data_IF_273466192605
#
_entry.id   IF_273466192605
#
_cell.length_a   1.000
_cell.length_b   1.000
_cell.length_c   1.000
_cell.angle_alpha   90.00
_cell.angle_beta   90.00
_cell.angle_gamma   90.00
#
_symmetry.space_group_name_H-M   'P 1'
#
loop_
_entity.id
_entity.type
_entity.pdbx_description
1 polymer ?
#
# COMPACT_ATOMS: atom_id res chain seq x y z
N UNK A 1 -13.59 16.08 6.68
CA UNK A 1 -14.17 16.07 5.74
C UNK A 1 -12.76 16.67 4.87
N UNK A 2 -12.80 15.92 3.69
CA UNK A 2 -11.50 16.57 2.54
C UNK A 2 -11.80 16.54 1.23
N UNK A 3 -11.54 17.39 0.43
CA UNK A 3 -11.75 17.48 -1.42
C UNK A 3 -11.03 16.36 -2.05
N UNK A 4 -11.64 15.57 -2.77
CA UNK A 4 -10.84 14.72 -3.63
C UNK A 4 -10.01 15.67 -5.09
N UNK A 5 -9.16 14.69 -5.17
CA UNK A 5 -8.11 15.19 -6.44
C UNK A 5 -9.02 14.68 -7.50
N UNK A 6 -8.90 14.91 -8.50
CA UNK A 6 -8.79 14.80 -10.11
C UNK A 6 -10.26 13.90 -10.28
N UNK A 7 -11.45 14.82 -9.64
CA UNK A 7 -13.17 14.71 -10.54
C UNK A 7 -13.28 16.20 -11.36
N UNK A 8 -13.85 16.14 -12.34
CA UNK A 8 -14.55 17.46 -13.22
C UNK A 8 -14.83 18.33 -11.84
N UNK A 9 -15.74 17.92 -11.40
CA UNK A 9 -16.58 18.59 -10.31
C UNK A 9 -16.10 18.51 -8.93
N UNK A 10 -15.84 19.75 -7.67
CA UNK A 10 -15.62 19.71 -6.56
C UNK A 10 -16.07 18.75 -6.14
N UNK A 11 -15.42 17.49 -5.35
CA UNK A 11 -15.87 16.49 -4.83
C UNK A 11 -15.34 16.31 -3.61
N UNK A 12 -16.40 16.66 -2.59
CA UNK A 12 -16.24 16.74 -1.04
C UNK A 12 -16.49 14.75 -0.47
N UNK A 13 -15.61 14.84 0.47
CA UNK A 13 -15.71 13.52 0.90
C UNK A 13 -15.87 13.58 2.91
N UNK A 14 -17.05 12.89 3.30
CA UNK A 14 -17.70 12.81 4.49
C UNK A 14 -17.40 11.68 5.05
N UNK A 15 -16.34 11.96 6.18
CA UNK A 15 -16.32 10.63 7.00
C UNK A 15 -17.30 10.62 8.43
N UNK A 16 -18.35 9.85 8.56
CA UNK A 16 -19.47 10.22 9.52
C UNK A 16 -19.71 8.93 10.04
N UNK A 17 -20.79 8.98 11.31
CA UNK A 17 -20.65 7.83 11.78
C UNK A 17 -22.78 8.47 12.15
N UNK A 18 -23.41 7.10 11.23
CA UNK A 18 -24.63 7.36 11.01
C UNK A 18 -25.41 7.49 12.55
N UNK A 19 -24.85 6.31 13.52
CA UNK A 19 -25.04 5.64 14.76
C UNK A 19 -24.37 5.91 15.86
N UNK A 20 -23.96 6.83 16.60
CA UNK A 20 -22.85 6.94 17.00
C UNK A 20 -22.55 5.97 18.30
N UNK A 21 -21.36 5.18 18.42
CA UNK A 21 -20.97 4.16 19.20
C UNK A 21 -19.47 4.88 19.67
N UNK A 22 -19.29 4.03 20.86
CA UNK A 22 -18.07 3.94 22.13
C UNK A 22 -17.21 2.63 21.90
N UNK A 23 -15.99 2.86 22.53
CA UNK A 23 -15.08 1.18 22.44
C UNK A 23 -15.88 0.34 23.64
N UNK A 24 -16.38 1.00 24.77
CA UNK A 24 -17.41 0.20 25.72
C UNK A 24 -18.35 -0.09 25.07
N UNK A 25 -18.94 0.25 23.66
CA UNK A 25 -20.10 -0.55 23.54
C UNK A 25 -19.72 -1.70 22.23
N UNK A 26 -18.89 -1.73 21.92
CA UNK A 26 -18.15 -2.48 20.73
C UNK A 26 -18.58 -3.85 20.31
N UNK A 27 -18.95 -4.39 21.90
CA UNK A 27 -19.84 -5.50 22.13
C UNK A 27 -21.10 -5.47 21.35
N UNK A 28 -21.81 -4.35 21.32
CA UNK A 28 -23.14 -4.57 20.66
C UNK A 28 -22.93 -3.97 19.14
N UNK A 29 -21.98 -3.22 19.01
CA UNK A 29 -21.93 -2.80 17.80
C UNK A 29 -20.56 -1.73 17.22
N UNK A 30 -20.02 -2.39 15.86
CA UNK A 30 -18.91 -2.24 15.70
C UNK A 30 -18.98 -1.88 14.25
N UNK A 31 -18.01 -1.07 13.50
CA UNK A 31 -18.24 -1.15 12.41
C UNK A 31 -19.30 -0.22 11.75
N UNK A 32 -18.82 0.69 12.29
CA UNK A 32 -20.23 2.09 12.51
C UNK A 32 -20.00 3.34 11.30
N UNK A 33 -18.42 3.30 11.44
CA UNK A 33 -18.21 4.42 10.56
C UNK A 33 -18.72 4.43 9.07
N UNK A 34 -19.39 5.43 8.07
CA UNK A 34 -19.67 5.78 6.91
C UNK A 34 -18.84 6.44 5.88
N UNK A 35 -18.32 6.51 5.04
CA UNK A 35 -17.94 7.35 4.11
C UNK A 35 -18.89 7.81 2.89
N UNK A 36 -18.99 8.84 2.61
CA UNK A 36 -20.04 9.76 1.66
C UNK A 36 -19.09 10.71 0.54
N UNK A 37 -19.29 10.58 -0.51
CA UNK A 37 -18.21 11.03 -1.51
C UNK A 37 -19.60 11.82 -2.41
N UNK A 38 -19.44 13.18 -2.49
CA UNK A 38 -20.15 14.13 -2.54
C UNK A 38 -20.02 15.32 -3.92
N UNK A 39 -20.32 14.82 -4.85
CA UNK A 39 -20.41 15.61 -6.20
C UNK A 39 -20.67 17.16 -6.12
N UNK A 40 -20.28 18.80 -6.15
CA UNK A 40 -21.20 19.71 -6.07
C UNK A 40 -20.68 20.48 -7.58
N UNK A 41 -21.98 20.74 -8.15
CA UNK A 41 -22.53 20.95 -9.43
C UNK A 41 -22.82 22.88 -8.67
N UNK A 42 -21.81 23.85 -8.74
CA UNK A 42 -21.80 25.27 -8.19
C UNK A 42 -22.75 26.13 -9.33
N UNK A 43 -22.28 25.68 -10.26
CA UNK A 43 -23.19 26.13 -11.62
C UNK A 43 -24.80 26.29 -11.69
N UNK A 44 -25.32 24.89 -10.79
CA UNK A 44 -26.67 24.86 -10.98
C UNK A 44 -27.29 24.44 -9.38
N UNK A 45 -26.55 24.56 -8.86
CA UNK A 45 -26.40 24.49 -7.49
C UNK A 45 -26.51 23.12 -6.79
N UNK A 46 -26.88 22.00 -7.32
CA UNK A 46 -26.79 20.82 -7.41
C UNK A 46 -26.28 19.77 -6.71
N UNK A 47 -26.29 19.20 -5.72
CA UNK A 47 -25.27 18.18 -5.08
C UNK A 47 -25.54 16.49 -5.16
N UNK A 48 -24.38 15.69 -5.96
CA UNK A 48 -25.06 14.29 -5.92
C UNK A 48 -24.14 13.68 -5.71
N UNK A 49 -24.70 12.63 -4.37
CA UNK A 49 -23.88 11.39 -4.26
C UNK A 49 -23.12 10.23 -5.29
N UNK A 50 -21.91 10.71 -5.15
CA UNK A 50 -20.54 9.79 -5.96
C UNK A 50 -20.37 8.59 -5.52
N UNK A 51 -20.30 8.51 -4.39
CA UNK A 51 -19.37 7.59 -3.93
C UNK A 51 -19.68 7.34 -2.15
N UNK A 52 -20.41 5.83 -2.01
CA UNK A 52 -20.11 5.45 -0.41
C UNK A 52 -19.97 4.32 -0.40
N UNK A 53 -19.16 4.46 1.01
CA UNK A 53 -19.05 3.02 1.62
C UNK A 53 -19.12 3.34 3.51
N UNK A 54 -19.88 2.24 3.50
CA UNK A 54 -20.52 1.54 5.11
C UNK A 54 -19.22 0.68 5.74
N UNK A 55 -19.97 0.51 6.88
CA UNK A 55 -19.13 -0.53 7.77
C UNK A 55 -17.52 -0.52 7.69
N UNK A 56 -17.07 1.00 7.83
CA UNK A 56 -15.86 0.98 8.28
C UNK A 56 -15.29 0.68 9.64
N UNK A 57 -14.04 0.67 10.38
CA UNK A 57 -14.09 0.24 11.53
C UNK A 57 -14.82 1.94 12.57
N UNK A 58 -14.99 1.47 13.71
CA UNK A 58 -15.37 2.54 14.55
C UNK A 58 -14.70 3.47 14.72
N UNK A 59 -13.22 3.60 15.18
CA UNK A 59 -12.68 4.55 15.17
C UNK A 59 -11.88 5.26 14.40
N UNK A 60 -12.48 5.46 12.94
CA UNK A 60 -12.03 5.89 11.74
C UNK A 60 -12.35 7.78 12.10
N UNK A 61 -10.97 8.47 12.00
CA UNK A 61 -11.21 9.56 12.80
C UNK A 61 -10.32 10.81 11.81
N UNK A 62 -9.86 10.22 11.01
CA UNK A 62 -8.96 11.26 9.73
C UNK A 62 -9.16 10.61 8.63
N UNK A 63 -8.94 11.60 7.55
CA UNK A 63 -8.88 11.72 6.13
C UNK A 63 -7.70 12.57 5.37
N UNK A 64 -7.46 11.43 4.65
CA UNK A 64 -5.82 12.15 3.73
C UNK A 64 -6.37 11.99 2.25
N UNK A 65 -6.32 13.28 1.58
CA UNK A 65 -6.58 13.04 0.14
C UNK A 65 -5.15 12.86 -0.34
N UNK A 66 -4.98 11.80 -1.40
CA UNK A 66 -4.34 11.11 -2.16
C UNK A 66 -4.22 11.35 -3.37
N UNK A 67 -3.04 12.23 -3.87
CA UNK A 67 -3.58 13.50 -5.37
C UNK A 67 -3.47 12.28 -6.56
N UNK A 68 -3.69 12.89 -7.55
CA UNK A 68 -2.97 12.17 -9.00
C UNK A 68 -1.76 12.19 -9.06
N UNK A 69 -1.37 10.45 -9.51
CA UNK A 69 -2.21 9.73 -10.52
C UNK A 69 -2.81 8.70 -9.65
N UNK A 70 -2.61 8.47 -8.38
CA UNK A 70 -2.98 7.23 -7.66
C UNK A 70 -4.72 7.25 -6.87
N UNK A 71 -4.59 9.16 -6.93
CA UNK A 71 -5.90 9.55 -6.38
C UNK A 71 -6.46 8.61 -5.33
N UNK A 72 -7.84 8.42 -4.59
CA UNK A 72 -8.53 7.64 -3.85
C UNK A 72 -8.35 8.81 -2.16
N UNK A 73 -7.89 7.58 -1.29
CA UNK A 73 -8.58 8.59 0.10
C UNK A 73 -7.49 7.54 0.68
N UNK A 74 -6.73 7.91 1.99
CA UNK A 74 -6.40 7.19 3.43
C UNK A 74 -7.64 7.80 3.87
N UNK A 75 -8.05 6.87 5.02
CA UNK A 75 -8.72 6.74 6.17
C UNK A 75 -7.95 6.30 7.09
N UNK A 76 -7.63 7.47 8.31
CA UNK A 76 -6.92 6.74 9.66
C UNK A 76 -7.63 6.89 10.48
N UNK A 77 -7.50 5.32 11.26
CA UNK A 77 -7.92 5.62 12.69
C UNK A 77 -7.42 5.56 13.90
N UNK A 78 -7.57 4.92 14.90
CA UNK A 78 -6.73 4.97 15.76
C UNK A 78 -5.79 3.63 16.04
N UNK A 79 -6.09 2.37 15.63
CA UNK A 79 -5.61 1.59 15.34
C UNK A 79 -5.34 0.54 13.71
N UNK A 80 -5.97 1.11 12.88
CA UNK A 80 -5.76 1.49 11.84
C UNK A 80 -5.86 2.35 10.33
N UNK A 81 -4.94 1.81 9.49
CA UNK A 81 -5.29 2.79 8.30
C UNK A 81 -5.54 1.78 7.25
N UNK A 82 -6.47 2.65 6.10
CA UNK A 82 -6.84 2.28 5.03
C UNK A 82 -7.37 3.11 4.43
N UNK A 83 -6.81 2.70 2.74
CA UNK A 83 -6.66 2.94 1.87
C UNK A 83 -8.15 2.72 0.97
N UNK A 84 -8.64 3.52 0.53
CA UNK A 84 -10.25 3.42 -0.22
C UNK A 84 -10.09 4.55 -2.11
N UNK A 85 -10.53 3.87 -2.61
CA UNK A 85 -10.57 3.99 -4.04
C UNK A 85 -11.80 3.62 -4.25
N UNK A 86 -12.39 4.02 -5.60
CA UNK A 86 -13.53 3.70 -6.22
C UNK A 86 -13.12 2.86 -6.89
N UNK A 87 -12.13 2.44 -7.55
CA UNK A 87 -11.33 1.77 -8.86
C UNK A 87 -11.04 0.21 -8.40
N UNK A 88 -10.17 0.20 -6.63
CA UNK A 88 -9.60 -0.66 -6.58
C UNK A 88 -10.26 -1.04 -5.36
N UNK A 89 -10.17 -2.39 -4.92
CA UNK A 89 -10.45 -3.03 -3.41
C UNK A 89 -9.41 -2.45 -2.48
N UNK A 90 -10.65 -2.46 -1.48
CA UNK A 90 -10.20 -1.58 0.17
C UNK A 90 -8.48 -2.05 0.59
N UNK A 91 -8.23 -1.29 1.02
CA UNK A 91 -6.68 -2.15 1.24
C UNK A 91 -6.26 -1.07 2.80
N UNK A 92 -6.27 -2.25 3.55
CA UNK A 92 -6.35 -1.44 5.02
C UNK A 92 -5.12 -2.16 5.84
N UNK A 93 -4.48 -1.98 6.98
CA UNK A 93 -3.59 -2.80 7.87
C UNK A 93 -4.30 -2.41 9.33
N UNK A 94 -4.00 -3.47 10.36
CA UNK A 94 -3.96 -3.29 11.51
C UNK A 94 -3.18 -2.85 12.71
N UNK A 95 -2.62 -2.01 13.05
CA UNK A 95 -1.34 -1.72 13.92
C UNK A 95 -1.21 -2.39 15.77
N UNK A 96 -2.57 -2.81 15.94
CA UNK A 96 -2.50 -3.62 17.17
C UNK A 96 -3.46 -4.65 17.63
N UNK A 97 -4.05 -5.21 18.50
CA UNK A 97 -4.81 -6.15 18.45
C UNK A 97 -5.96 -5.55 19.23
N UNK A 98 -6.46 -4.28 19.67
CA UNK A 98 -7.12 -3.82 20.04
C UNK A 98 -8.45 -4.32 18.93
N UNK A 99 -8.95 -4.19 18.00
CA UNK A 99 -9.65 -4.68 16.73
C UNK A 99 -9.78 -6.14 16.59
N UNK A 100 -9.72 -7.14 17.65
CA UNK A 100 -9.62 -8.39 17.57
C UNK A 100 -10.97 -8.82 17.77
N UNK A 101 -11.51 -9.41 16.95
CA UNK A 101 -13.11 -9.50 17.40
C UNK A 101 -14.22 -8.47 16.71
N UNK A 102 -13.77 -7.55 16.71
CA UNK A 102 -14.38 -5.92 16.96
C UNK A 102 -14.58 -5.34 15.31
N UNK A 103 -13.99 -5.47 14.48
CA UNK A 103 -13.85 -5.25 13.22
C UNK A 103 -14.24 -6.70 12.24
N UNK A 104 -15.35 -6.43 11.20
CA UNK A 104 -15.04 -7.63 9.86
C UNK A 104 -15.06 -6.62 9.10
N UNK A 105 -14.29 -5.75 8.71
CA UNK A 105 -13.45 -5.10 7.45
C UNK A 105 -12.12 -5.81 7.68
N UNK A 106 -11.32 -5.93 6.11
CA UNK A 106 -10.37 -6.62 5.80
C UNK A 106 -9.41 -5.99 5.90
N UNK A 107 -8.20 -6.31 6.84
CA UNK A 107 -6.83 -6.14 7.36
C UNK A 107 -6.10 -6.48 7.55
N UNK A 108 -4.97 -5.96 6.42
CA UNK A 108 -3.48 -7.01 7.17
C UNK A 108 -3.43 -7.15 8.50
N UNK A 109 -2.82 -7.99 9.17
CA UNK A 109 -1.67 -7.55 10.12
C UNK A 109 -1.13 -7.29 9.98
N UNK A 110 -0.52 -6.40 11.13
CA UNK A 110 0.83 -5.57 11.59
C UNK A 110 1.16 -4.85 12.98
N UNK A 111 -0.01 -5.75 13.49
CA UNK A 111 0.24 -5.92 14.99
C UNK A 111 1.20 -5.82 15.87
N UNK A 112 2.35 -6.50 14.94
CA UNK A 112 3.72 -6.45 15.86
C UNK A 112 4.25 -5.36 16.52
N UNK A 113 3.68 -4.14 15.22
CA UNK A 113 4.27 -2.77 15.67
C UNK A 113 3.13 -2.15 16.83
N UNK A 114 2.37 -2.84 17.69
CA UNK A 114 1.91 -2.67 18.47
C UNK A 114 1.74 -0.92 18.95
N UNK A 115 1.10 -0.01 18.19
CA UNK A 115 1.40 0.93 18.26
C UNK A 115 0.22 2.01 17.79
N UNK A 116 -0.56 2.98 18.06
CA UNK A 116 -1.61 3.70 18.15
C UNK A 116 -1.44 4.91 17.05
N UNK A 117 -2.28 5.29 16.14
CA UNK A 117 -2.13 6.55 15.48
C UNK A 117 -3.57 7.39 16.14
N UNK A 118 -3.61 7.74 17.69
CA UNK A 118 -4.64 8.46 17.61
C UNK A 118 -4.21 10.37 17.39
N UNK A 119 -4.90 11.05 17.41
CA UNK A 119 -5.04 12.24 17.33
C UNK A 119 -3.27 12.63 16.45
N UNK A 120 -2.66 12.29 15.50
CA UNK A 120 -1.37 12.27 14.79
C UNK A 120 -1.73 12.83 13.91
N UNK A 121 -0.88 13.76 13.44
CA UNK A 121 -0.88 14.55 12.18
C UNK A 121 -0.72 13.91 10.93
N UNK A 122 -0.73 13.62 9.68
CA UNK A 122 -1.06 13.18 8.57
C UNK A 122 -0.90 14.28 7.24
N UNK A 123 0.22 13.53 6.71
CA UNK A 123 0.79 15.20 5.42
C UNK A 123 1.34 14.01 4.00
N UNK A 124 0.54 14.33 3.16
CA UNK A 124 1.46 13.32 1.77
C UNK A 124 2.82 13.69 1.50
N UNK A 125 3.79 13.86 1.26
CA UNK A 125 5.01 13.59 1.24
C UNK A 125 5.26 13.61 -0.38
N UNK A 126 4.99 13.13 -0.90
CA UNK A 126 4.87 12.58 -2.51
C UNK A 126 5.68 11.10 -2.22
N UNK A 127 5.87 10.86 -4.16
CA UNK A 127 6.02 9.25 -4.28
C UNK A 127 5.22 8.36 -3.67
N UNK A 128 3.83 8.40 -3.63
CA UNK A 128 3.61 7.55 -2.95
C UNK A 128 3.84 6.84 -1.02
N UNK A 129 4.64 8.15 -0.48
CA UNK A 129 4.72 8.38 0.77
C UNK A 129 3.73 9.47 1.31
N UNK A 130 3.53 8.79 2.66
CA UNK A 130 2.73 9.81 3.71
C UNK A 130 3.47 9.83 4.62
N UNK A 131 3.35 10.89 5.47
CA UNK A 131 4.08 11.09 7.13
C UNK A 131 2.97 11.08 8.15
N UNK A 132 2.91 10.17 8.70
CA UNK A 132 2.19 9.99 10.00
C UNK A 132 3.14 10.29 11.28
N UNK A 133 2.42 11.09 11.93
CA UNK A 133 3.21 11.48 13.71
C UNK A 133 2.08 11.11 14.25
N UNK A 134 2.79 9.97 15.45
CA UNK A 134 2.09 9.50 16.79
C UNK A 134 2.11 10.48 17.63
N UNK A 135 1.67 10.44 18.81
CA UNK A 135 1.51 11.41 20.05
C UNK A 135 2.71 10.76 21.15
N UNK A 136 3.31 9.61 20.63
CA UNK A 136 4.65 9.24 21.21
C UNK A 136 6.58 10.30 20.41
N UNK A 137 5.60 11.07 19.77
CA UNK A 137 6.95 11.87 18.97
C UNK A 137 7.45 11.24 17.59
N UNK A 138 6.72 9.95 17.86
CA UNK A 138 7.35 9.33 16.46
C UNK A 138 7.24 9.97 14.94
N UNK A 139 7.79 9.60 14.04
CA UNK A 139 7.47 10.44 12.51
C UNK A 139 7.47 8.52 11.72
N UNK A 140 6.49 8.15 10.89
CA UNK A 140 6.46 7.20 10.14
C UNK A 140 6.17 7.75 9.02
N UNK A 141 6.61 6.77 8.23
CA UNK A 141 6.80 6.80 6.84
C UNK A 141 5.21 6.17 6.04
N UNK A 142 4.59 5.94 5.63
CA UNK A 142 3.50 5.00 5.13
C UNK A 142 3.39 4.75 3.89
N UNK A 143 3.83 3.50 3.32
CA UNK A 143 3.96 3.47 1.60
C UNK A 143 2.69 3.04 1.24
N UNK A 144 2.61 3.54 -0.06
CA UNK A 144 1.86 3.02 -0.82
C UNK A 144 1.87 2.00 -2.22
N UNK A 145 2.20 0.74 -2.09
CA UNK A 145 2.91 0.31 -2.64
C UNK A 145 1.95 -0.44 -3.90
N UNK A 146 2.61 0.41 -5.08
CA UNK A 146 1.32 -0.06 -6.55
C UNK A 146 2.17 -0.90 -7.17
N UNK A 147 1.21 -1.77 -7.77
CA UNK A 147 1.38 -2.29 -9.16
C UNK A 147 2.06 -1.83 -10.29
N UNK A 148 2.89 -2.87 -11.18
CA UNK A 148 2.89 -2.24 -12.26
C UNK A 148 2.03 -1.36 -13.30
N UNK A 149 0.67 -1.32 -12.88
CA UNK A 149 -0.72 -0.47 -13.41
C UNK A 149 -1.21 0.60 -12.73
N UNK A 150 -0.29 0.90 -11.69
CA UNK A 150 -0.06 2.29 -10.32
C UNK A 150 -1.43 2.03 -9.94
N UNK A 151 -1.69 1.19 -9.21
CA UNK A 151 -3.07 0.49 -8.41
C UNK A 151 -2.46 0.44 -7.16
N UNK A 152 -3.05 0.49 -6.25
CA UNK A 152 -2.24 0.27 -4.95
C UNK A 152 -3.00 -1.13 -4.49
N UNK A 153 -1.86 -2.05 -3.89
CA UNK A 153 -2.09 -3.41 -3.45
C UNK A 153 -2.12 -3.77 -2.11
N UNK A 154 -1.08 -3.20 -1.38
CA UNK A 154 -0.59 -2.82 -0.07
C UNK A 154 -0.19 -2.01 0.60
N UNK A 155 -0.03 -1.47 1.88
CA UNK A 155 0.42 -0.32 2.75
C UNK A 155 1.64 -1.10 3.52
N UNK A 156 2.77 -0.36 3.72
CA UNK A 156 3.82 -0.82 4.60
C UNK A 156 4.04 0.81 5.37
N UNK A 157 4.01 0.41 6.18
CA UNK A 157 4.13 1.27 7.57
C UNK A 157 5.55 1.36 8.12
N UNK A 158 6.64 2.10 8.13
CA UNK A 158 7.95 2.52 8.54
C UNK A 158 8.49 3.49 9.48
N UNK A 159 8.92 3.16 10.87
CA UNK A 159 9.62 4.21 11.20
C UNK A 159 10.62 5.11 11.20
N UNK A 160 10.56 6.04 10.72
CA UNK A 160 12.05 7.19 10.49
C UNK A 160 12.62 7.61 11.36
N UNK A 161 11.80 8.03 11.40
CA UNK A 161 12.69 9.51 13.19
C UNK A 161 11.94 9.86 14.28
N UNK A 162 12.25 9.97 15.24
CA UNK A 162 12.07 10.90 16.31
C UNK A 162 11.55 12.27 16.60
N UNK A 163 10.40 13.06 16.62
CA UNK A 163 10.18 14.43 16.53
C UNK A 163 9.56 14.64 18.13
N UNK A 164 9.15 16.24 17.48
CA UNK A 164 8.15 17.02 18.97
C UNK A 164 7.29 15.94 18.20
N UNK A 165 6.11 15.68 19.19
CA UNK A 165 4.71 15.36 19.10
C UNK A 165 4.14 16.52 17.82
N UNK A 166 3.74 15.85 16.63
CA UNK A 166 3.33 16.39 15.74
C UNK A 166 1.88 16.71 15.93
N UNK A 167 1.72 17.91 16.17
CA UNK A 167 0.21 18.47 16.09
C UNK A 167 -0.23 19.11 14.41
N UNK A 168 0.64 19.61 14.21
CA UNK A 168 0.16 19.94 12.45
C UNK A 168 1.53 19.34 11.66
N UNK A 169 1.25 18.81 10.22
CA UNK A 169 2.20 18.54 9.74
C UNK A 169 2.17 19.35 8.03
N UNK A 170 2.97 19.58 7.38
CA UNK A 170 2.85 20.56 6.19
C UNK A 170 4.08 20.06 5.25
N UNK A 171 3.89 19.62 3.94
CA UNK A 171 4.86 19.75 2.98
C UNK A 171 5.37 21.26 2.62
N UNK A 172 6.44 21.66 3.10
CA UNK A 172 6.48 22.86 2.86
C UNK A 172 7.17 23.43 1.32
N UNK A 173 8.24 22.04 0.85
CA UNK A 173 8.16 22.06 -0.37
C UNK A 173 9.14 20.67 -0.99
N UNK A 174 9.50 20.05 -1.78
CA UNK A 174 9.86 18.58 -2.19
C UNK A 174 10.83 18.82 -1.01
N UNK A 175 11.48 17.25 -0.59
CA UNK A 175 11.74 17.22 0.36
C UNK A 175 12.39 17.92 1.50
N UNK A 176 10.60 18.61 1.87
CA UNK A 176 11.03 19.79 3.29
C UNK A 176 9.69 19.98 3.78
N UNK A 177 10.06 19.10 4.89
CA UNK A 177 8.86 18.75 6.11
C UNK A 177 8.29 20.17 6.93
N UNK A 178 7.60 20.29 7.08
CA UNK A 178 7.27 20.99 8.27
C UNK A 178 6.46 20.84 9.73
N UNK A 179 7.03 20.43 10.77
CA UNK A 179 6.43 19.46 12.18
C UNK A 179 6.11 20.89 13.24
N UNK A 180 4.66 21.20 13.15
CA UNK A 180 4.16 22.14 14.45
C UNK A 180 4.12 21.21 15.33
N UNK A 181 4.55 21.77 16.64
CA UNK A 181 4.57 21.24 17.78
C UNK A 181 3.80 21.83 19.05
N UNK A 182 2.40 21.87 20.01
CA UNK A 182 1.97 22.17 20.59
C UNK A 182 2.76 21.94 22.09
N UNK A 183 3.50 20.74 21.98
CA UNK A 183 3.74 20.30 23.42
C UNK A 183 5.77 20.29 23.41
N UNK A 184 6.27 20.62 22.43
CA UNK A 184 7.85 21.01 22.47
C UNK A 184 7.91 21.62 20.89
N UNK A 185 9.18 21.80 20.49
CA UNK A 185 9.94 22.81 19.95
C UNK A 185 8.99 22.79 18.06
N UNK A 186 8.96 23.43 17.34
CA UNK A 186 8.44 22.98 15.68
C UNK A 186 9.45 23.04 15.13
N UNK A 187 9.54 21.65 14.17
CA UNK A 187 11.17 21.50 13.56
C UNK A 187 10.63 21.36 12.18
N UNK A 188 11.04 21.92 11.28
CA UNK A 188 11.70 21.84 9.65
C UNK A 188 12.64 20.75 9.60
N UNK A 189 12.38 19.87 8.95
CA UNK A 189 12.78 18.23 8.44
C UNK A 189 13.21 18.22 6.97
N UNK A 190 14.85 18.46 6.63
CA UNK A 190 14.65 18.07 5.14
C UNK A 190 14.73 16.32 4.85
N UNK A 191 14.30 15.86 3.86
CA UNK A 191 14.38 14.24 3.94
C UNK A 191 14.64 14.07 2.40
N UNK A 192 14.72 12.91 2.02
CA UNK A 192 15.06 12.35 0.52
C UNK A 192 14.30 10.88 0.49
N UNK A 193 14.01 10.65 -0.49
CA UNK A 193 12.81 9.44 -0.81
C UNK A 193 13.47 8.98 -1.93
N UNK A 194 14.53 8.06 -1.32
CA UNK A 194 15.14 7.00 -2.45
C UNK A 194 14.37 5.91 -3.16
N UNK A 195 14.02 5.75 -4.00
CA UNK A 195 13.54 4.87 -4.66
C UNK A 195 14.82 3.61 -4.81
N UNK A 196 14.59 2.39 -4.07
CA UNK A 196 15.05 1.13 -4.22
C UNK A 196 14.82 0.73 -5.87
N UNK A 197 15.48 1.09 -6.89
CA UNK A 197 14.77 -0.03 -8.02
C UNK A 197 15.72 -1.71 -7.31
N UNK A 198 14.74 -2.12 -7.04
CA UNK A 198 15.26 -3.49 -6.85
C UNK A 198 16.00 -3.99 -8.34
N UNK A 199 16.98 -4.05 -8.61
CA UNK A 199 17.64 -4.73 -9.05
C UNK A 199 17.70 -6.18 -9.23
N UNK A 200 16.50 -6.42 -10.12
CA UNK A 200 16.48 -8.44 -9.96
C UNK A 200 17.95 -8.55 -10.19
N UNK A 201 18.51 -9.25 -8.62
CA UNK A 201 19.83 -10.34 -8.22
C UNK A 201 19.42 -11.24 -9.93
N UNK A 202 20.13 -11.61 -10.47
CA UNK A 202 20.09 -12.03 -11.72
C UNK A 202 20.30 -13.47 -11.17
N UNK A 203 19.54 -14.41 -10.96
CA UNK A 203 19.13 -15.61 -10.03
C UNK A 203 20.89 -16.30 -10.09
N UNK A 204 21.38 -16.77 -9.34
CA UNK A 204 22.65 -17.34 -9.11
C UNK A 204 22.06 -18.73 -10.43
N UNK A 205 23.23 -18.82 -10.66
CA UNK A 205 23.75 -20.25 -12.20
C UNK A 205 23.57 -21.32 -11.46
N UNK A 206 22.84 -22.19 -11.99
CA UNK A 206 22.49 -23.65 -11.48
C UNK A 206 23.99 -24.20 -11.12
N UNK A 207 24.51 -24.71 -9.96
CA UNK A 207 25.52 -24.88 -9.58
C UNK A 207 25.34 -26.55 -10.13
N UNK A 208 26.43 -26.78 -11.10
CA UNK A 208 26.79 -27.82 -12.33
C UNK A 208 26.90 -28.89 -11.06
N UNK A 209 26.04 -29.89 -11.14
CA UNK A 209 26.32 -30.88 -10.25
C UNK A 209 27.46 -31.97 -10.90
N UNK A 210 28.68 -32.39 -10.38
CA UNK A 210 29.78 -33.34 -10.78
C UNK A 210 28.71 -34.54 -11.11
N UNK A 211 28.26 -35.40 -11.83
CA UNK A 211 27.87 -36.52 -12.58
C UNK A 211 28.71 -37.34 -13.00
N UNK A 212 29.61 -37.95 -12.12
CA UNK A 212 30.86 -38.93 -12.57
C UNK A 212 30.01 -39.97 -13.82
N UNK A 213 30.89 -39.88 -15.00
CA UNK A 213 30.69 -40.55 -15.81
C UNK A 213 31.17 -41.99 -15.86
N UNK A 214 30.05 -42.91 -15.66
CA UNK A 214 29.78 -44.13 -16.39
C UNK A 214 28.88 -44.84 -16.22
N UNK A 215 28.07 -44.71 -17.26
CA UNK A 215 27.16 -45.77 -17.49
C UNK A 215 26.79 -45.90 -18.98
N UNK A 216 27.59 -47.10 -19.45
CA UNK A 216 27.49 -47.68 -21.19
C UNK A 216 26.35 -48.13 -20.80
N UNK A 217 25.40 -47.67 -22.25
CA UNK A 217 24.78 -47.69 -22.52
C UNK A 217 24.81 -48.57 -23.92
N UNK A 218 24.52 -49.84 -23.95
CA UNK A 218 24.37 -51.19 -24.90
C UNK A 218 23.89 -50.82 -25.79
N UNK A 219 23.96 -51.31 -27.07
CA UNK A 219 23.18 -50.72 -28.53
C UNK A 219 21.51 -51.27 -28.45
N UNK A 220 21.28 -52.47 -27.84
CA UNK A 220 19.58 -52.63 -27.33
C UNK A 220 19.29 -51.55 -26.57
N UNK A 221 19.32 -51.01 -25.85
CA UNK A 221 18.49 -50.03 -24.70
C UNK A 221 18.00 -48.90 -26.15
N UNK A 222 18.26 -48.62 -27.19
CA UNK A 222 18.51 -47.37 -28.37
C UNK A 222 17.24 -47.91 -28.75
N UNK A 223 16.89 -48.98 -29.37
CA UNK A 223 15.62 -49.30 -30.35
C UNK A 223 14.51 -49.72 -29.56
N UNK A 224 14.03 -49.47 -27.83
CA UNK A 224 12.75 -49.80 -27.22
C UNK A 224 12.73 -48.27 -26.59
N UNK A 225 13.47 -47.18 -26.69
CA UNK A 225 12.93 -45.53 -26.91
C UNK A 225 13.52 -45.05 -27.42
N UNK A 226 12.90 -44.24 -28.83
CA UNK A 226 13.15 -43.79 -30.00
C UNK A 226 13.56 -42.62 -29.26
N UNK A 227 14.46 -41.93 -30.37
CA UNK A 227 15.27 -40.79 -30.00
C UNK A 227 14.67 -39.47 -29.14
N UNK A 228 13.76 -39.43 -28.42
CA UNK A 228 12.86 -38.35 -28.00
C UNK A 228 13.37 -38.00 -26.51
N UNK A 229 14.95 -38.58 -26.13
CA UNK A 229 15.71 -38.30 -24.41
C UNK A 229 17.09 -37.46 -25.17
N UNK A 230 17.44 -37.93 -26.23
CA UNK A 230 18.89 -36.89 -26.26
C UNK A 230 18.81 -35.88 -26.66
N UNK A 231 18.17 -35.29 -27.51
CA UNK A 231 17.87 -33.74 -28.07
C UNK A 231 17.78 -32.74 -26.35
N UNK A 232 17.91 -33.18 -25.22
CA UNK A 232 17.17 -32.33 -24.37
C UNK A 232 18.90 -32.56 -23.30
N UNK A 233 19.99 -32.70 -23.98
CA UNK A 233 21.07 -32.92 -23.34
C UNK A 233 21.98 -32.50 -24.21
N UNK A 234 22.04 -32.14 -25.38
CA UNK A 234 23.33 -31.88 -26.66
C UNK A 234 23.40 -30.52 -26.99
N UNK A 235 22.01 -29.44 -27.34
CA UNK A 235 22.43 -28.37 -28.00
C UNK A 235 22.08 -26.71 -26.99
N UNK A 236 22.81 -26.42 -26.84
CA UNK A 236 23.43 -24.43 -27.49
C UNK A 236 23.01 -24.74 -28.58
N UNK A 237 22.44 -23.69 -28.66
CA UNK A 237 22.17 -22.48 -29.81
C UNK A 237 22.72 -22.94 -31.39
N UNK A 238 22.02 -23.05 -32.34
CA UNK A 238 22.40 -22.11 -33.68
C UNK A 238 23.21 -21.32 -33.79
N UNK A 239 23.98 -22.30 -34.49
CA UNK A 239 25.30 -21.26 -35.56
C UNK A 239 25.32 -21.47 -37.23
N UNK A 240 24.67 -20.82 -38.00
CA UNK A 240 23.55 -20.56 -39.22
C UNK A 240 24.63 -21.13 -40.09
N UNK A 241 24.02 -22.04 -41.07
CA UNK A 241 24.49 -21.75 -42.33
C UNK A 241 24.26 -22.88 -43.16
N UNK A 242 22.99 -23.22 -43.98
CA UNK A 242 23.06 -23.28 -45.18
C UNK A 242 23.46 -24.19 -45.84
N UNK A 243 23.23 -25.46 -46.88
CA UNK A 243 21.85 -25.04 -47.75
C UNK A 243 21.72 -26.55 -48.73
N UNK A 244 20.66 -26.52 -49.44
CA UNK A 244 20.55 -27.52 -50.66
C UNK A 244 19.72 -28.57 -50.45
N UNK A 245 19.16 -29.10 -51.15
CA UNK A 245 18.23 -28.75 -52.03
C UNK A 245 16.73 -29.97 -51.49
N UNK A 246 15.67 -29.28 -52.40
CA UNK A 246 14.63 -29.42 -53.10
C UNK A 246 13.35 -29.14 -52.83
#
# INVERSE_FOLDING_TARGET
MVFLDGYYEPTLLFLYEPHQTTAGRASVRYDTMHLLGVSVNVFDEQVAIVWQVGSLPMDCNRLVAIPKPLGGILVIGSNEVIYLNQSVPPCGISLNSCYDNFTKFPLKDLKHMSMTLDAGAAEWIGSNHIALGTMDGKLLVLTLITDSSETVRSLDLEHVFDTSIAYCMNLCAPGRLFIGSRLGDSQLLEFSVYKEEIKEEASPEPKKSRIDDRVNADEDDLELYGEQIIEQVIAPNSGNRDAENV
#
